data_IF_244421307377
#
_entry.id   IF_244421307377
#
_cell.length_a   1.000
_cell.length_b   1.000
_cell.length_c   1.000
_cell.angle_alpha   90.00
_cell.angle_beta   90.00
_cell.angle_gamma   90.00
#
_symmetry.space_group_name_H-M   'P 1'
#
loop_
_entity.id
_entity.type
_entity.pdbx_description
1 polymer ?
#
# COMPACT_ATOMS: atom_id res chain seq x y z
N UNK A 1 20.16 0.43 -14.63
CA UNK A 1 19.09 -0.41 -13.87
C UNK A 1 18.03 -0.06 -13.86
N UNK A 2 17.07 -0.17 -14.26
CA UNK A 2 15.32 0.09 -13.90
C UNK A 2 14.91 -0.84 -12.26
N UNK A 3 14.51 0.67 -12.02
CA UNK A 3 13.86 0.41 -10.62
C UNK A 3 13.12 -0.83 -10.54
N UNK A 4 12.74 -1.77 -10.30
CA UNK A 4 11.67 -2.80 -9.78
C UNK A 4 11.26 -2.99 -8.59
N UNK A 5 9.73 -3.02 -8.33
CA UNK A 5 9.18 -3.05 -6.78
C UNK A 5 9.13 -4.50 -6.52
N UNK A 6 9.22 -5.68 -6.12
CA UNK A 6 8.80 -6.55 -5.80
C UNK A 6 7.83 -6.50 -4.26
N UNK A 7 6.68 -7.67 -4.03
CA UNK A 7 6.13 -8.06 -3.32
C UNK A 7 6.95 -7.94 -1.82
N UNK A 8 8.36 -8.31 -2.02
CA UNK A 8 9.20 -8.40 -0.60
C UNK A 8 9.86 -7.03 -0.27
N UNK A 9 10.00 -6.40 -1.50
CA UNK A 9 10.50 -4.83 -1.16
C UNK A 9 9.20 -4.38 -0.74
N UNK A 10 8.09 -4.20 -0.84
CA UNK A 10 7.28 -3.96 -0.12
C UNK A 10 6.69 -3.80 0.93
N UNK A 11 6.69 -5.51 1.18
CA UNK A 11 6.85 -5.61 2.72
C UNK A 11 7.78 -5.49 3.97
N UNK A 12 9.15 -5.76 3.00
CA UNK A 12 9.86 -4.58 4.33
C UNK A 12 9.69 -3.01 4.11
N UNK A 13 9.73 -2.89 3.42
CA UNK A 13 9.24 -1.29 4.01
C UNK A 13 8.56 -1.02 4.06
N UNK A 14 7.58 -1.85 4.61
CA UNK A 14 6.04 -1.86 5.38
C UNK A 14 6.83 -2.11 6.77
N UNK A 15 7.36 -2.80 6.73
CA UNK A 15 8.13 -3.74 7.98
C UNK A 15 9.28 -2.42 8.74
N UNK A 16 9.83 -1.76 8.03
CA UNK A 16 10.83 -0.74 8.37
C UNK A 16 9.96 0.30 8.67
N UNK A 17 8.76 0.91 8.45
CA UNK A 17 8.51 1.66 8.68
C UNK A 17 7.18 1.91 9.54
N UNK A 18 6.90 0.41 10.47
CA UNK A 18 5.81 0.44 11.44
C UNK A 18 6.54 1.05 12.59
N UNK A 19 8.02 1.14 13.14
CA UNK A 19 8.28 1.73 14.36
C UNK A 19 8.39 3.34 13.84
N UNK A 20 7.99 3.68 13.00
CA UNK A 20 7.99 5.26 12.64
C UNK A 20 6.66 5.56 12.26
N UNK A 21 5.66 4.73 12.26
CA UNK A 21 4.08 5.08 12.31
C UNK A 21 4.06 6.06 13.35
N UNK A 22 3.88 5.56 14.95
CA UNK A 22 3.71 6.90 16.31
C UNK A 22 4.00 8.13 15.93
N UNK A 23 4.89 8.33 15.08
CA UNK A 23 6.04 9.50 15.13
C UNK A 23 5.48 10.45 13.61
N UNK A 24 4.57 10.11 13.07
CA UNK A 24 4.11 10.10 11.89
C UNK A 24 3.17 11.32 11.95
N UNK A 25 2.25 10.97 12.96
CA UNK A 25 1.39 11.45 13.40
C UNK A 25 -0.04 11.08 12.29
N UNK A 26 -0.99 11.91 12.55
CA UNK A 26 -2.15 11.58 11.60
C UNK A 26 -1.95 12.51 10.12
N UNK A 27 -1.05 12.68 9.80
CA UNK A 27 -0.61 13.53 8.30
C UNK A 27 0.05 11.85 7.57
N UNK A 28 -0.05 11.11 8.54
CA UNK A 28 0.53 9.97 7.14
C UNK A 28 2.05 10.34 6.43
N UNK A 29 2.26 10.79 7.04
CA UNK A 29 3.46 11.24 6.29
C UNK A 29 4.62 11.12 7.09
N UNK A 30 6.07 10.50 6.44
CA UNK A 30 6.81 10.16 7.28
C UNK A 30 8.12 11.25 6.81
N UNK A 31 8.99 11.62 8.08
CA UNK A 31 10.22 12.55 7.62
C UNK A 31 10.92 12.34 7.01
N UNK A 32 12.01 13.25 6.21
CA UNK A 32 12.83 13.09 4.89
C UNK A 32 13.65 12.14 5.55
N UNK A 33 14.17 12.21 6.85
CA UNK A 33 15.25 11.44 7.52
C UNK A 33 15.03 9.85 7.12
N UNK A 34 13.92 9.94 7.71
CA UNK A 34 13.18 8.39 7.68
C UNK A 34 13.07 7.38 6.32
N UNK A 35 12.40 8.23 5.40
CA UNK A 35 12.55 7.88 3.97
C UNK A 35 13.92 7.49 3.50
N UNK A 36 14.82 8.39 3.84
CA UNK A 36 16.56 8.19 3.27
C UNK A 36 16.52 7.13 4.12
N UNK A 37 16.81 6.61 5.37
CA UNK A 37 17.08 5.49 6.02
C UNK A 37 16.47 4.01 5.59
N UNK A 38 14.97 4.23 4.99
CA UNK A 38 14.46 3.67 4.28
C UNK A 38 14.83 3.18 2.89
N UNK A 39 15.19 4.16 1.55
CA UNK A 39 16.09 4.08 0.90
C UNK A 39 16.94 3.18 1.16
N UNK A 40 17.98 3.73 2.39
CA UNK A 40 19.16 3.08 2.28
C UNK A 40 19.27 1.59 2.80
N UNK A 41 17.86 1.05 3.58
CA UNK A 41 17.70 -0.45 4.03
C UNK A 41 17.59 -0.91 3.04
N UNK A 42 16.41 -0.72 1.79
CA UNK A 42 16.25 -1.45 1.30
C UNK A 42 17.13 -1.44 -0.21
N UNK A 43 18.06 -0.73 -0.14
CA UNK A 43 19.19 -0.82 -0.93
C UNK A 43 20.55 -1.87 -0.59
N UNK A 44 20.74 -1.99 0.79
CA UNK A 44 21.26 -2.60 1.38
C UNK A 44 20.74 -4.31 1.07
N UNK A 45 19.97 -4.63 0.34
CA UNK A 45 19.15 -5.64 -0.22
C UNK A 45 18.74 -5.94 -1.58
N UNK A 46 19.06 -5.42 -2.14
CA UNK A 46 18.55 -5.47 -3.41
C UNK A 46 18.10 -6.84 -4.01
N UNK A 47 16.80 -6.82 -4.20
CA UNK A 47 16.66 -8.20 -4.41
C UNK A 47 16.78 -8.24 -6.41
N UNK A 48 16.07 -7.48 -6.84
CA UNK A 48 15.97 -7.09 -8.52
C UNK A 48 16.21 -5.70 -9.04
N UNK A 49 16.66 -5.39 -9.95
CA UNK A 49 17.03 -4.40 -11.07
C UNK A 49 17.70 -2.75 -9.84
N UNK A 50 17.79 -1.60 -10.62
CA UNK A 50 17.97 -0.61 -9.80
C UNK A 50 17.97 0.03 -8.14
N UNK A 51 18.58 1.02 -7.72
CA UNK A 51 18.40 1.07 -6.43
C UNK A 51 16.73 2.38 -6.30
N UNK A 52 16.95 1.66 -5.38
CA UNK A 52 15.56 2.61 -4.82
C UNK A 52 15.65 3.70 -4.12
N UNK A 53 15.74 4.83 -4.99
CA UNK A 53 16.01 6.13 -4.83
C UNK A 53 14.40 6.86 -3.53
N UNK A 54 15.25 7.84 -2.68
CA UNK A 54 14.19 8.32 -1.52
C UNK A 54 12.94 8.98 -2.31
N UNK A 55 13.15 9.39 -4.18
CA UNK A 55 11.76 9.45 -4.52
C UNK A 55 11.27 8.48 -4.92
N UNK A 56 11.15 7.31 -5.50
CA UNK A 56 10.80 6.35 -5.48
C UNK A 56 10.17 5.75 -4.57
N UNK A 57 10.64 5.92 -3.41
CA UNK A 57 10.51 5.40 -2.31
C UNK A 57 9.33 6.25 -1.33
N UNK A 58 9.18 7.23 -1.43
CA UNK A 58 8.08 8.44 -1.22
C UNK A 58 6.72 8.02 -2.06
N UNK A 59 6.93 7.76 -3.54
CA UNK A 59 5.74 7.45 -4.07
C UNK A 59 5.06 6.13 -3.69
N UNK A 60 6.45 5.31 -3.21
CA UNK A 60 5.87 3.93 -3.31
C UNK A 60 4.66 3.77 -1.80
N UNK A 61 5.70 5.02 -0.49
CA UNK A 61 5.04 4.79 0.66
C UNK A 61 3.25 5.00 -0.10
N UNK A 62 3.26 6.56 -0.58
CA UNK A 62 2.15 6.95 -0.86
C UNK A 62 1.03 6.00 -1.43
N UNK A 63 1.79 5.34 -2.49
CA UNK A 63 0.67 4.17 -2.99
C UNK A 63 0.18 3.01 -1.89
N UNK A 64 1.05 2.62 -0.93
CA UNK A 64 0.77 1.76 0.03
C UNK A 64 -0.66 2.31 1.02
N UNK A 65 -0.13 3.45 1.09
CA UNK A 65 -1.19 3.96 2.18
C UNK A 65 -2.75 4.47 1.41
N UNK A 66 -2.37 4.31 -0.11
CA UNK A 66 -3.92 4.59 -0.92
C UNK A 66 -4.26 3.24 -1.12
N UNK A 67 -3.99 2.03 -1.15
CA UNK A 67 -4.55 0.84 -1.29
C UNK A 67 -4.94 0.63 0.35
N UNK A 68 -3.87 0.61 1.18
CA UNK A 68 -4.61 0.38 2.36
C UNK A 68 -6.10 1.05 2.54
N UNK A 69 -6.03 2.36 2.51
CA UNK A 69 -7.37 2.98 2.63
C UNK A 69 -8.16 2.81 1.82
N UNK A 70 -8.22 2.16 0.80
CA UNK A 70 -9.23 1.99 -0.17
C UNK A 70 -9.52 0.31 0.35
N UNK A 71 -8.98 -0.91 0.67
CA UNK A 71 -9.24 -1.83 1.50
C UNK A 71 -9.69 -1.73 2.80
N UNK A 72 -9.67 -0.60 3.51
CA UNK A 72 -10.56 -0.17 4.84
C UNK A 72 -11.57 -0.27 4.42
N UNK A 73 -11.71 0.95 3.32
CA UNK A 73 -13.13 1.52 3.22
C UNK A 73 -13.73 0.61 2.58
N UNK A 74 -13.04 -0.43 1.80
CA UNK A 74 -14.09 -1.75 1.04
C UNK A 74 -14.59 -2.50 2.54
N UNK A 75 -13.42 -2.87 3.47
CA UNK A 75 -13.68 -3.76 4.54
C UNK A 75 -14.81 -3.27 5.88
N UNK A 76 -14.76 -1.75 5.69
CA UNK A 76 -15.97 -1.57 7.28
C UNK A 76 -16.87 -0.69 6.45
N UNK A 77 -16.26 0.32 5.38
CA UNK A 77 -17.83 1.51 4.94
C UNK A 77 -18.45 1.11 3.35
N UNK A 78 -17.87 0.20 3.11
CA UNK A 78 -18.27 1.04 1.29
C UNK A 78 -19.06 -0.18 0.63
N UNK A 79 -18.53 -1.61 1.01
CA UNK A 79 -18.78 -2.56 -0.11
C UNK A 79 -20.28 -3.75 0.12
N UNK A 80 -20.97 -3.23 1.39
CA UNK A 80 -22.10 -4.65 2.15
C UNK A 80 -21.80 -5.72 1.66
N UNK A 81 -20.39 -6.42 1.33
CA UNK A 81 -20.28 -7.34 1.11
C UNK A 81 -19.35 -7.91 2.49
N UNK A 82 -19.05 -9.64 2.60
CA UNK A 82 -18.63 -10.04 3.54
C UNK A 82 -16.78 -9.93 3.38
N UNK A 83 -15.85 -9.45 3.91
CA UNK A 83 -14.54 -9.38 4.00
C UNK A 83 -14.12 -11.04 4.97
N UNK A 84 -13.19 -11.42 3.81
CA UNK A 84 -12.27 -12.69 4.73
C UNK A 84 -11.50 -11.90 4.40
N UNK A 85 -10.68 -11.92 5.47
CA UNK A 85 -8.92 -11.16 5.34
C UNK A 85 -7.93 -12.35 4.71
N UNK A 86 -8.61 -13.73 4.39
CA UNK A 86 -7.74 -14.92 3.53
C UNK A 86 -8.13 -14.08 2.10
N UNK A 87 -9.36 -14.48 1.55
CA UNK A 87 -10.48 -14.14 0.44
C UNK A 87 -10.79 -13.11 0.10
N UNK A 88 -10.90 -11.77 0.66
CA UNK A 88 -10.56 -10.38 0.48
C UNK A 88 -12.20 -10.02 0.38
N UNK A 89 -13.16 -9.31 -0.69
CA UNK A 89 -14.40 -9.22 -0.23
C UNK A 89 -15.07 -10.11 -0.42
N UNK A 90 -15.23 -10.90 -1.02
CA UNK A 90 -15.54 -12.67 -1.43
C UNK A 90 -16.78 -12.22 -2.07
N UNK A 91 -16.93 -11.88 -3.56
CA UNK A 91 -17.79 -11.58 -4.54
C UNK A 91 -18.05 -13.07 -4.81
N UNK A 92 -19.21 -13.37 -4.95
CA UNK A 92 -19.58 -14.37 -5.11
C UNK A 92 -20.87 -14.78 -5.94
N UNK A 93 -21.24 -14.22 -6.29
CA UNK A 93 -22.67 -13.91 -7.08
C UNK A 93 -22.47 -12.40 -8.03
N UNK A 94 -23.64 -12.34 -9.52
CA UNK A 94 -23.78 -11.69 -10.20
C UNK A 94 -23.91 -10.38 -9.57
N UNK A 95 -24.81 -10.07 -7.93
CA UNK A 95 -25.07 -9.02 -7.43
C UNK A 95 -24.27 -8.30 -6.93
N UNK A 96 -23.44 -9.11 -6.36
CA UNK A 96 -21.92 -8.34 -5.48
C UNK A 96 -20.67 -8.33 -6.26
N UNK A 97 -21.20 -8.82 -7.62
CA UNK A 97 -20.02 -8.22 -8.62
C UNK A 97 -21.02 -7.06 -9.70
N UNK A 98 -22.13 -6.77 -9.26
CA UNK A 98 -22.71 -5.65 -9.60
C UNK A 98 -22.34 -4.35 -8.60
N UNK A 99 -22.69 -4.79 -7.71
CA UNK A 99 -22.03 -3.55 -6.82
C UNK A 99 -20.86 -3.16 -6.20
N UNK A 100 -19.76 -4.00 -6.75
CA UNK A 100 -18.43 -4.18 -6.91
C UNK A 100 -18.21 -3.10 -8.15
N UNK A 101 -18.72 -3.64 -9.47
CA UNK A 101 -18.80 -2.60 -10.33
C UNK A 101 -19.36 -1.07 -10.25
N UNK A 102 -20.01 -0.90 -9.34
CA UNK A 102 -20.42 0.32 -9.30
C UNK A 102 -19.53 1.29 -8.06
N UNK A 103 -18.79 0.45 -7.20
CA UNK A 103 -17.93 1.14 -6.25
C UNK A 103 -16.61 1.56 -7.49
N UNK A 104 -16.40 0.57 -8.44
CA UNK A 104 -15.24 0.88 -8.91
C UNK A 104 -15.61 2.42 -9.81
N UNK A 105 -16.98 2.44 -10.83
CA UNK A 105 -17.45 3.40 -11.40
C UNK A 105 -17.25 4.88 -10.42
N UNK A 106 -17.96 4.80 -9.10
CA UNK A 106 -17.76 5.60 -8.77
C UNK A 106 -16.30 6.32 -7.89
N UNK A 107 -15.42 5.74 -7.82
CA UNK A 107 -14.10 6.16 -7.53
C UNK A 107 -12.98 5.58 -8.63
N UNK A 108 -13.16 5.77 -9.58
CA UNK A 108 -12.05 5.98 -10.86
C UNK A 108 -11.22 6.60 -10.04
N UNK A 109 -9.87 5.93 -9.86
CA UNK A 109 -8.58 6.57 -9.53
C UNK A 109 -7.98 7.89 -10.11
#
# INVERSE_FOLDING_TARGET
>A
ANCIWLFEDCKDLCIFLLPHVAAAGETKKFKAAVIKSASAHLNGHIHVGGLKKESGVRKKIADIFSTYSAVNFLKHEGSGLSWSDVDGSGVHTDHEESVWAGIIANRPN
#
